data_IF_005132163752
#
_entry.id   IF_005132163752
#
_cell.length_a   1.000
_cell.length_b   1.000
_cell.length_c   1.000
_cell.angle_alpha   90.00
_cell.angle_beta   90.00
_cell.angle_gamma   90.00
#
_symmetry.space_group_name_H-M   'P 1'
#
loop_
_entity.id
_entity.type
_entity.pdbx_description
1 polymer ?
#
# COMPACT_ATOMS: atom_id res chain seq x y z
N UNK A 1 -10.78 16.44 -20.16
CA UNK A 1 -11.47 14.89 -19.39
C UNK A 1 -12.13 14.79 -20.09
N UNK A 2 -12.10 13.10 -20.34
CA UNK A 2 -12.48 12.36 -21.43
C UNK A 2 -13.11 11.01 -20.08
N UNK A 3 -13.40 9.57 -21.09
CA UNK A 3 -13.93 8.57 -20.48
C UNK A 3 -13.03 7.36 -19.71
N UNK A 4 -11.93 8.36 -19.59
CA UNK A 4 -10.39 7.60 -18.85
C UNK A 4 -10.06 7.99 -17.35
N UNK A 5 -11.14 9.02 -17.25
CA UNK A 5 -10.96 9.36 -15.94
C UNK A 5 -11.85 9.49 -15.06
N UNK A 6 -11.73 8.59 -13.80
CA UNK A 6 -12.33 7.95 -13.29
C UNK A 6 -13.67 9.45 -12.17
N UNK A 7 -14.97 9.34 -12.15
CA UNK A 7 -15.41 9.92 -11.10
C UNK A 7 -16.23 9.70 -10.57
N UNK A 8 -16.31 10.28 -9.16
CA UNK A 8 -17.07 10.01 -8.45
C UNK A 8 -18.35 10.58 -8.23
N UNK A 9 -19.65 10.33 -8.06
CA UNK A 9 -20.94 10.87 -9.06
C UNK A 9 -21.96 10.34 -7.83
N UNK A 10 -22.88 11.54 -7.24
CA UNK A 10 -23.94 11.74 -6.70
C UNK A 10 -24.94 11.27 -7.08
N UNK A 11 -24.90 10.14 -8.12
CA UNK A 11 -26.22 9.79 -8.84
C UNK A 11 -26.77 10.48 -10.00
N UNK A 12 -26.82 11.40 -10.17
CA UNK A 12 -27.04 12.69 -10.76
C UNK A 12 -26.06 13.83 -11.34
N UNK A 13 -24.71 13.83 -11.09
CA UNK A 13 -23.57 14.43 -11.32
C UNK A 13 -22.43 14.21 -10.95
N UNK A 14 -21.35 14.49 -11.47
CA UNK A 14 -19.99 14.28 -11.07
C UNK A 14 -20.02 15.18 -9.72
N UNK A 15 -19.32 15.27 -8.59
CA UNK A 15 -19.02 15.64 -7.20
C UNK A 15 -17.14 15.65 -7.10
N UNK A 16 -16.49 14.77 -7.95
CA UNK A 16 -14.94 14.59 -7.61
C UNK A 16 -14.91 14.00 -8.40
N UNK A 17 -13.19 13.95 -8.59
CA UNK A 17 -12.32 13.20 -9.56
C UNK A 17 -11.73 12.26 -8.74
N UNK A 18 -12.07 10.72 -8.66
CA UNK A 18 -11.92 9.64 -8.02
C UNK A 18 -9.80 9.83 -7.67
N UNK A 19 -9.83 9.92 -5.72
CA UNK A 19 -8.01 9.46 -6.02
C UNK A 19 -7.72 11.15 -6.28
N UNK A 20 -7.93 12.25 -7.18
CA UNK A 20 -7.30 13.31 -7.08
C UNK A 20 -7.76 14.61 -6.06
N UNK A 21 -8.99 14.70 -6.48
CA UNK A 21 -9.82 16.06 -6.23
C UNK A 21 -11.46 16.17 -6.10
N UNK A 22 -11.82 16.89 -4.86
CA UNK A 22 -13.23 17.03 -4.72
C UNK A 22 -13.47 18.11 -5.95
N UNK A 23 -14.85 17.57 -5.60
CA UNK A 23 -15.36 18.85 -6.52
C UNK A 23 -15.86 20.40 -5.71
N UNK A 24 -15.90 21.81 -6.30
CA UNK A 24 -16.80 22.70 -5.88
C UNK A 24 -17.63 22.45 -5.15
N UNK A 25 -18.85 21.90 -5.71
CA UNK A 25 -19.77 21.20 -6.44
C UNK A 25 -20.46 20.47 -4.85
N UNK A 26 -19.24 19.86 -4.35
CA UNK A 26 -19.74 19.09 -3.04
C UNK A 26 -18.57 19.20 -2.24
N UNK A 27 -18.54 20.70 -1.73
CA UNK A 27 -17.52 21.36 -0.98
C UNK A 27 -17.96 21.29 0.56
N UNK A 28 -17.58 21.05 1.37
CA UNK A 28 -18.21 21.31 2.84
C UNK A 28 -18.42 22.94 3.49
N UNK A 29 -19.55 23.21 2.92
CA UNK A 29 -20.18 25.01 3.96
C UNK A 29 -19.99 24.90 5.08
N UNK A 30 -20.59 26.61 5.79
CA UNK A 30 -20.58 26.52 6.93
C UNK A 30 -22.22 25.93 7.44
N UNK A 31 -23.03 25.49 6.43
CA UNK A 31 -24.29 25.32 6.90
C UNK A 31 -24.13 23.54 7.44
N UNK A 32 -23.52 22.90 6.79
CA UNK A 32 -23.67 21.31 6.91
C UNK A 32 -23.57 20.80 7.56
N UNK A 33 -24.69 20.43 7.92
CA UNK A 33 -25.49 19.35 9.33
C UNK A 33 -24.66 17.75 9.21
N UNK A 34 -24.64 16.79 8.17
CA UNK A 34 -24.26 15.33 7.74
C UNK A 34 -23.49 15.53 6.83
N UNK A 35 -22.59 14.54 7.36
CA UNK A 35 -21.17 14.81 6.39
C UNK A 35 -21.68 12.77 5.86
N UNK A 36 -21.16 12.12 4.63
CA UNK A 36 -20.78 11.07 4.47
C UNK A 36 -19.23 11.26 4.21
N UNK A 37 -18.71 9.88 5.03
CA UNK A 37 -17.34 10.03 4.79
C UNK A 37 -17.34 8.67 4.02
N UNK A 38 -16.26 8.96 2.66
CA UNK A 38 -15.40 7.31 1.75
C UNK A 38 -14.35 7.54 2.14
N UNK A 39 -14.13 5.83 2.49
CA UNK A 39 -12.86 5.45 2.24
C UNK A 39 -12.59 4.50 1.20
N UNK A 40 -11.65 4.79 0.05
CA UNK A 40 -11.64 3.91 -0.89
C UNK A 40 -10.37 3.45 -1.36
N UNK A 41 -10.17 2.72 -2.29
CA UNK A 41 -8.40 1.91 -2.95
C UNK A 41 -9.22 1.83 -4.35
N UNK A 42 -8.38 2.94 -4.97
CA UNK A 42 -8.81 3.22 -6.69
C UNK A 42 -7.36 2.44 -7.32
N UNK A 43 -7.23 1.91 -8.53
CA UNK A 43 -6.52 1.58 -9.24
C UNK A 43 -5.01 2.78 -9.17
N UNK A 44 -3.99 2.70 -9.21
CA UNK A 44 -2.79 3.37 -9.00
C UNK A 44 -2.39 3.82 -10.39
N UNK A 45 -2.69 2.77 -11.18
CA UNK A 45 -2.24 3.19 -12.67
C UNK A 45 -3.09 4.26 -13.26
N UNK A 46 -4.24 4.15 -13.01
CA UNK A 46 -5.51 4.75 -13.21
C UNK A 46 -5.32 6.11 -13.04
N UNK A 47 -4.94 6.42 -11.50
CA UNK A 47 -5.04 7.62 -10.92
C UNK A 47 -3.60 8.28 -11.57
N UNK A 48 -2.86 7.76 -11.51
CA UNK A 48 -1.20 8.35 -12.14
C UNK A 48 -1.26 8.84 -13.47
N UNK A 49 -1.95 7.90 -14.69
CA UNK A 49 -2.13 8.47 -16.20
C UNK A 49 -3.59 9.65 -15.78
N UNK A 50 -4.78 9.90 -14.84
CA UNK A 50 -5.54 10.61 -15.24
C UNK A 50 -4.77 12.17 -14.53
N UNK A 51 -4.23 11.70 -13.57
CA UNK A 51 -3.58 13.30 -12.69
C UNK A 51 -2.80 13.71 -13.73
N UNK A 52 -2.11 13.21 -14.35
CA UNK A 52 -0.84 13.82 -15.51
C UNK A 52 -1.59 13.70 -16.72
N UNK A 53 -2.92 13.55 -16.42
CA UNK A 53 -3.62 13.91 -18.25
C UNK A 53 -4.29 15.37 -17.91
N UNK A 54 -5.05 15.40 -16.65
CA UNK A 54 -5.27 16.66 -16.75
C UNK A 54 -4.23 18.01 -15.99
N UNK A 55 -3.29 17.48 -15.70
CA UNK A 55 -2.38 18.33 -15.09
C UNK A 55 -2.69 18.90 -13.57
N UNK A 56 -3.13 17.93 -12.68
CA UNK A 56 -3.22 18.37 -11.78
C UNK A 56 -3.24 17.16 -10.39
N UNK A 57 -2.14 17.16 -9.97
CA UNK A 57 -1.44 16.35 -8.58
C UNK A 57 -1.07 16.91 -7.46
N UNK A 58 -1.67 16.50 -6.45
CA UNK A 58 -2.45 16.38 -5.46
C UNK A 58 -1.54 15.30 -4.43
N UNK A 59 -1.48 15.48 -3.01
CA UNK A 59 -1.16 14.55 -1.90
C UNK A 59 -2.01 13.25 -2.48
N UNK A 60 -3.44 13.38 -2.15
CA UNK A 60 -4.42 12.44 -2.61
C UNK A 60 -3.53 11.10 -3.75
N UNK A 61 -4.04 12.12 -4.91
CA UNK A 61 -3.04 11.44 -6.43
C UNK A 61 -1.91 10.89 -6.14
N UNK A 62 -1.06 11.54 -5.33
CA UNK A 62 0.84 11.05 -4.70
C UNK A 62 0.52 9.90 -3.87
N UNK A 63 -0.11 9.84 -3.37
CA UNK A 63 -0.69 8.27 -2.36
C UNK A 63 -1.25 7.08 -3.31
N UNK A 64 -2.28 7.60 -3.93
CA UNK A 64 -3.25 6.52 -4.83
C UNK A 64 -2.24 5.65 -5.94
N UNK A 65 -1.49 6.90 -6.51
CA UNK A 65 -0.74 6.24 -7.58
C UNK A 65 0.49 5.43 -7.16
N UNK A 66 0.68 4.83 -5.87
CA UNK A 66 1.72 3.72 -5.31
C UNK A 66 0.95 2.90 -4.98
N UNK A 67 -0.29 2.51 -4.69
CA UNK A 67 -1.08 1.54 -4.27
C UNK A 67 -1.09 1.70 -2.93
N UNK A 68 -2.59 1.63 -2.60
CA UNK A 68 -2.74 1.03 -1.28
C UNK A 68 -3.76 0.11 -1.10
N UNK A 69 -3.34 -0.08 0.60
CA UNK A 69 -4.30 -1.61 0.64
C UNK A 69 -5.57 -1.29 0.67
N UNK A 70 -6.67 -1.74 0.00
CA UNK A 70 -8.16 -1.79 0.14
C UNK A 70 -8.20 -2.45 1.70
N UNK A 71 -7.58 -3.62 1.87
CA UNK A 71 -8.36 -4.48 3.36
C UNK A 71 -8.02 -2.99 4.65
N UNK A 72 -7.00 -1.61 4.27
CA UNK A 72 -6.82 -0.91 5.76
C UNK A 72 -8.33 -0.03 5.15
N UNK A 73 -9.16 0.06 3.87
CA UNK A 73 -10.20 0.97 4.24
C UNK A 73 -11.29 1.25 5.58
N UNK A 74 -11.98 -0.19 5.61
CA UNK A 74 -12.68 -0.11 6.75
C UNK A 74 -11.92 0.49 8.14
N UNK A 75 -10.35 0.26 8.82
CA UNK A 75 -9.61 0.02 9.68
C UNK A 75 -9.95 2.26 9.91
N UNK A 76 -9.63 2.60 8.56
CA UNK A 76 -9.36 4.08 8.51
C UNK A 76 -10.33 4.93 8.47
N UNK A 77 -11.64 4.11 8.07
CA UNK A 77 -12.86 5.14 8.25
C UNK A 77 -13.47 5.12 9.97
N UNK A 78 -13.44 4.17 10.49
CA UNK A 78 -13.93 3.40 11.63
C UNK A 78 -12.77 4.48 12.45
N UNK A 79 -11.58 4.71 12.31
CA UNK A 79 -10.50 5.60 12.91
C UNK A 79 -10.67 7.10 12.93
N UNK A 80 -11.35 7.53 11.52
CA UNK A 80 -11.73 8.76 11.41
C UNK A 80 -12.99 8.87 12.21
N UNK A 81 -14.33 8.08 12.14
CA UNK A 81 -15.07 8.48 12.99
C UNK A 81 -15.28 8.51 14.30
N UNK A 82 -13.85 7.65 14.77
CA UNK A 82 -13.54 7.76 16.31
C UNK A 82 -12.98 9.08 16.55
N UNK A 83 -12.14 9.54 15.78
CA UNK A 83 -11.28 10.83 15.95
C UNK A 83 -12.59 11.76 16.01
N UNK A 84 -13.36 12.13 15.09
CA UNK A 84 -14.82 12.86 15.06
C UNK A 84 -15.48 12.49 16.81
N UNK A 85 -15.66 11.71 16.96
CA UNK A 85 -16.55 11.22 18.61
C UNK A 85 -15.62 12.08 19.23
N UNK A 86 -14.01 11.94 19.78
CA UNK A 86 -13.44 11.92 20.37
C UNK A 86 -12.68 13.81 20.84
N UNK A 87 -12.86 14.39 19.65
CA UNK A 87 -12.90 15.82 19.46
C UNK A 87 -14.27 16.97 19.61
N UNK A 88 -15.26 15.81 19.66
CA UNK A 88 -16.31 16.41 19.83
C UNK A 88 -16.93 16.96 18.43
N UNK A 89 -16.51 16.88 17.36
CA UNK A 89 -17.05 17.69 16.11
C UNK A 89 -18.32 17.45 15.46
N UNK A 90 -18.62 16.07 16.34
CA UNK A 90 -20.16 15.17 15.37
C UNK A 90 -20.00 13.78 16.47
N UNK A 91 -21.32 13.48 15.86
CA UNK A 91 -22.25 12.12 16.28
C UNK A 91 -21.62 11.59 14.99
N UNK A 92 -21.28 10.22 15.28
CA UNK A 92 -21.38 9.13 14.49
C UNK A 92 -22.78 8.50 14.26
N UNK A 93 -23.56 8.51 13.04
CA UNK A 93 -24.54 7.70 12.72
C UNK A 93 -24.65 6.62 12.04
N UNK A 94 -24.81 5.71 13.05
CA UNK A 94 -24.52 4.04 12.73
C UNK A 94 -25.31 3.51 10.87
N UNK A 95 -24.37 2.76 10.46
CA UNK A 95 -24.58 1.88 8.95
C UNK A 95 -23.37 2.56 8.13
N UNK A 96 -22.85 1.49 7.67
CA UNK A 96 -21.83 1.61 6.60
C UNK A 96 -22.08 0.57 5.13
N UNK A 97 -21.80 1.47 4.16
CA UNK A 97 -21.84 0.35 3.02
C UNK A 97 -20.35 -0.29 2.69
N UNK A 98 -20.46 -1.46 2.83
CA UNK A 98 -19.25 -1.59 2.13
C UNK A 98 -19.20 -2.31 0.69
N UNK A 99 -18.46 -1.98 -0.50
CA UNK A 99 -17.93 -2.71 -1.82
C UNK A 99 -17.23 -3.12 -2.00
N UNK A 100 -16.79 -4.47 -1.41
CA UNK A 100 -15.82 -5.06 -1.64
C UNK A 100 -15.26 -6.44 -2.57
N UNK A 101 -15.63 -6.12 -4.18
CA UNK A 101 -15.79 -7.19 -4.47
C UNK A 101 -14.80 -8.24 -5.13
N UNK A 102 -13.70 -7.90 -5.11
CA UNK A 102 -12.40 -8.67 -5.04
C UNK A 102 -11.56 -8.95 -3.84
N UNK A 103 -11.23 -9.66 -2.52
CA UNK A 103 -10.61 -9.24 -1.88
C UNK A 103 -9.29 -9.91 -2.08
N UNK A 104 -8.21 -8.83 -1.55
CA UNK A 104 -6.71 -9.16 -1.47
C UNK A 104 -6.29 -10.12 -0.92
N UNK A 105 -5.67 -11.12 -1.23
CA UNK A 105 -5.44 -12.24 -0.06
C UNK A 105 -3.70 -12.08 0.21
N UNK A 106 -2.94 -12.38 1.21
CA UNK A 106 -1.65 -12.15 1.68
C UNK A 106 -0.75 -13.43 0.89
N UNK A 107 0.50 -12.24 0.62
CA UNK A 107 1.10 -12.88 -0.36
C UNK A 107 2.06 -14.37 0.40
N UNK A 108 1.86 -15.31 -0.44
CA UNK A 108 3.00 -16.31 0.64
C UNK A 108 4.32 -16.21 -0.17
N UNK A 109 5.38 -16.35 -0.42
CA UNK A 109 6.72 -16.29 -0.37
C UNK A 109 7.36 -17.38 -0.29
N UNK A 110 8.09 -18.37 -1.26
CA UNK A 110 8.69 -19.20 -0.74
C UNK A 110 10.14 -18.76 0.43
N UNK A 111 9.83 -19.39 1.26
CA UNK A 111 11.33 -18.78 2.04
C UNK A 111 12.85 -20.10 2.18
N UNK A 112 13.83 -19.60 1.76
CA UNK A 112 14.93 -20.53 1.96
C UNK A 112 16.10 -19.75 2.20
N UNK A 113 16.98 -19.56 3.67
CA UNK A 113 18.05 -19.10 3.91
C UNK A 113 19.37 -19.57 3.24
N UNK A 114 19.37 -20.51 2.65
CA UNK A 114 20.15 -20.57 1.92
C UNK A 114 20.83 -20.07 0.57
N UNK A 115 19.33 -19.88 -0.43
CA UNK A 115 19.40 -18.95 -1.32
C UNK A 115 19.31 -17.63 -0.93
N UNK A 116 19.00 -17.11 0.27
CA UNK A 116 18.93 -15.90 1.06
C UNK A 116 20.61 -15.68 1.17
N UNK A 117 20.99 -16.14 1.63
CA UNK A 117 22.97 -16.14 1.75
C UNK A 117 23.05 -15.89 0.65
N UNK A 118 23.07 -16.77 -0.24
CA UNK A 118 23.69 -16.70 -1.46
C UNK A 118 23.50 -15.95 -2.34
N UNK A 119 22.44 -14.72 -2.02
CA UNK A 119 22.28 -14.03 -3.17
C UNK A 119 23.07 -12.35 -2.08
N UNK A 120 23.29 -12.61 -0.75
CA UNK A 120 23.45 -11.54 -0.39
C UNK A 120 25.15 -11.52 0.07
N UNK A 121 25.89 -12.50 -0.47
CA UNK A 121 27.12 -13.26 0.16
C UNK A 121 27.43 -13.60 1.25
N UNK A 122 26.44 -13.68 2.54
CA UNK A 122 26.31 -13.62 3.42
C UNK A 122 26.53 -14.94 4.24
N UNK A 123 26.20 -15.41 5.98
CA UNK A 123 25.92 -16.41 6.28
C UNK A 123 25.30 -16.21 7.68
N UNK A 124 24.14 -15.98 7.47
CA UNK A 124 23.44 -15.27 7.88
C UNK A 124 22.22 -16.51 8.53
N UNK A 125 22.12 -17.04 9.94
CA UNK A 125 21.01 -18.22 10.40
C UNK A 125 19.69 -17.68 10.45
N UNK A 126 19.06 -18.90 9.82
CA UNK A 126 17.70 -18.96 9.45
C UNK A 126 16.88 -18.12 10.78
N UNK A 127 17.13 -18.72 11.81
CA UNK A 127 16.53 -18.17 13.12
C UNK A 127 16.29 -16.49 13.24
N UNK A 128 17.58 -15.98 12.66
CA UNK A 128 17.74 -14.58 12.51
C UNK A 128 16.76 -14.25 11.61
N UNK A 129 17.40 -14.46 10.21
CA UNK A 129 15.92 -14.11 9.31
C UNK A 129 14.78 -14.12 9.68
N UNK A 130 14.09 -15.09 10.42
CA UNK A 130 12.94 -15.01 10.54
C UNK A 130 12.59 -13.75 11.70
N UNK A 131 13.14 -14.02 12.63
CA UNK A 131 13.37 -12.21 13.98
C UNK A 131 13.08 -11.32 12.61
N UNK A 132 14.03 -10.98 11.89
CA UNK A 132 13.76 -9.70 10.84
C UNK A 132 12.44 -9.73 10.22
N UNK A 133 11.98 -11.13 9.75
CA UNK A 133 10.25 -10.66 9.40
C UNK A 133 9.65 -10.29 10.35
N UNK A 134 9.79 -10.68 11.72
CA UNK A 134 8.43 -11.02 12.77
C UNK A 134 8.68 -9.19 12.89
N UNK A 135 9.85 -8.14 12.84
CA UNK A 135 9.84 -7.13 13.32
C UNK A 135 8.70 -6.33 11.96
N UNK A 136 8.61 -6.77 11.17
CA UNK A 136 7.69 -5.86 9.65
C UNK A 136 6.47 -6.61 9.89
N UNK A 137 6.12 -7.59 10.86
CA UNK A 137 4.63 -7.82 10.53
C UNK A 137 4.89 -9.19 9.30
N UNK A 138 5.45 -9.48 9.10
CA UNK A 138 5.77 -10.90 8.47
C UNK A 138 5.74 -12.11 8.73
N UNK A 139 4.48 -13.22 8.98
CA UNK A 139 4.56 -14.37 9.48
C UNK A 139 5.35 -14.97 8.91
N UNK A 140 5.71 -16.28 9.47
CA UNK A 140 7.00 -17.41 8.80
C UNK A 140 5.96 -18.63 9.46
N UNK A 141 5.61 -19.57 7.79
CA UNK A 141 4.82 -20.66 7.99
C UNK A 141 5.74 -21.58 8.13
N UNK A 142 6.46 -22.48 9.21
CA UNK A 142 7.55 -23.53 9.41
C UNK A 142 6.67 -24.68 8.58
N UNK A 143 5.25 -24.77 8.47
CA UNK A 143 5.55 -26.09 7.85
C UNK A 143 5.69 -26.09 6.15
N UNK A 144 5.29 -24.51 5.27
CA UNK A 144 5.10 -24.80 4.11
C UNK A 144 6.32 -23.63 3.89
N UNK A 145 7.37 -23.72 4.72
CA UNK A 145 8.38 -23.06 4.66
C UNK A 145 8.42 -21.75 3.73
N UNK A 146 7.23 -20.88 4.17
CA UNK A 146 6.76 -19.69 3.99
C UNK A 146 6.89 -18.33 4.60
N UNK A 147 7.36 -17.30 3.80
CA UNK A 147 6.64 -15.73 4.48
C UNK A 147 5.47 -15.79 3.74
N UNK A 148 4.91 -15.10 4.79
CA UNK A 148 3.30 -14.59 4.71
C UNK A 148 3.07 -12.68 4.41
N UNK A 149 3.57 -12.30 3.59
CA UNK A 149 3.84 -11.26 3.06
C UNK A 149 2.19 -10.43 3.45
N UNK A 150 1.80 -9.49 4.32
CA UNK A 150 0.24 -8.74 4.50
C UNK A 150 -0.15 -8.00 3.60
N UNK A 151 -1.18 -7.90 3.12
CA UNK A 151 -1.46 -7.33 2.10
C UNK A 151 -1.28 -6.09 1.95
N UNK A 152 -1.12 -4.88 3.10
CA UNK A 152 -0.10 -3.66 2.44
C UNK A 152 1.52 -3.71 1.74
N UNK A 153 2.18 -4.62 2.13
CA UNK A 153 3.33 -4.86 1.20
C UNK A 153 3.51 -5.56 -0.20
N UNK A 154 3.15 -4.50 -0.97
CA UNK A 154 2.85 -4.46 -2.00
C UNK A 154 4.42 -4.93 -3.39
N UNK A 155 5.39 -4.87 -2.54
CA UNK A 155 6.71 -5.09 -3.21
C UNK A 155 7.15 -6.43 -2.39
N UNK A 156 6.52 -7.13 -1.82
CA UNK A 156 7.28 -8.95 -1.81
C UNK A 156 6.25 -9.94 -2.00
N UNK A 157 6.97 -10.42 -3.49
CA UNK A 157 6.60 -11.33 -4.17
C UNK A 157 7.53 -12.05 -4.24
N UNK A 158 8.75 -11.97 -4.17
CA UNK A 158 10.00 -13.33 -4.21
C UNK A 158 10.79 -13.24 -3.25
N UNK A 159 11.39 -14.33 -3.44
CA UNK A 159 12.84 -14.70 -2.24
C UNK A 159 13.95 -13.20 -2.28
N UNK A 160 13.94 -12.92 -3.89
CA UNK A 160 15.19 -11.63 -3.35
C UNK A 160 14.69 -10.48 -3.27
N UNK A 161 13.48 -10.36 -2.89
CA UNK A 161 12.29 -9.12 -2.11
C UNK A 161 12.63 -9.99 -0.51
N UNK A 162 12.57 -11.23 -0.07
CA UNK A 162 12.73 -11.36 1.06
C UNK A 162 14.35 -11.19 1.73
N UNK A 163 15.16 -11.44 0.49
CA UNK A 163 16.55 -11.12 0.69
C UNK A 163 16.87 -9.69 1.15
N UNK A 164 16.21 -8.65 0.34
CA UNK A 164 16.64 -7.17 0.60
C UNK A 164 16.05 -6.64 2.02
N UNK A 165 14.96 -7.12 2.60
CA UNK A 165 14.15 -7.48 3.94
C UNK A 165 15.67 -7.39 4.97
N UNK A 166 16.01 -8.77 4.69
CA UNK A 166 17.50 -9.34 5.22
C UNK A 166 18.32 -8.49 5.46
N UNK A 167 18.51 -8.30 4.11
CA UNK A 167 20.01 -7.32 4.34
C UNK A 167 19.47 -5.77 4.68
N UNK A 168 18.47 -5.11 5.05
CA UNK A 168 18.27 -3.75 5.69
C UNK A 168 18.44 -4.17 6.60
N UNK A 169 18.05 -4.96 7.51
CA UNK A 169 18.20 -5.61 8.47
C UNK A 169 19.42 -5.89 9.07
N UNK A 170 20.25 -6.80 8.87
CA UNK A 170 21.24 -7.35 8.83
C UNK A 170 22.66 -5.68 8.71
N UNK A 171 21.95 -4.76 7.63
CA UNK A 171 23.23 -3.61 7.34
C UNK A 171 23.75 -3.71 6.23
N UNK A 172 24.19 -3.07 5.92
CA UNK A 172 24.40 -3.33 3.78
C UNK A 172 25.75 -2.81 4.53
N UNK A 173 26.10 -2.44 5.13
CA UNK A 173 27.63 -1.70 5.40
C UNK A 173 28.50 -3.53 6.13
N UNK A 174 27.52 -4.34 6.39
CA UNK A 174 28.13 -5.59 6.99
C UNK A 174 28.03 -6.63 5.80
N UNK A 175 27.37 -6.37 4.20
CA UNK A 175 27.63 -7.25 3.40
C UNK A 175 28.65 -7.30 2.78
N UNK A 176 29.57 -8.40 2.76
CA UNK A 176 31.08 -8.35 1.47
C UNK A 176 30.80 -7.71 0.30
N UNK A 177 31.66 -7.13 0.13
CA UNK A 177 31.49 -6.44 -1.33
C UNK A 177 32.19 -7.59 -1.85
N UNK A 178 31.63 -7.70 -3.34
CA UNK A 178 32.28 -8.69 -4.56
C UNK A 178 32.74 -7.70 -5.31
N UNK A 179 34.23 -8.32 -6.19
CA UNK A 179 34.67 -7.44 -7.12
C UNK A 179 33.15 -7.72 -8.42
N UNK A 180 32.71 -6.34 -8.98
CA UNK A 180 31.81 -6.44 -10.27
C UNK A 180 32.71 -7.09 -11.56
N UNK A 181 32.94 -7.90 -12.17
CA UNK A 181 33.46 -8.01 -13.62
C UNK A 181 32.98 -7.14 -14.58
N UNK A 182 33.46 -6.06 -14.89
CA UNK A 182 33.84 -5.36 -15.87
C UNK A 182 33.16 -5.66 -17.18
N UNK A 183 33.33 -6.94 -17.97
CA UNK A 183 33.43 -7.66 -18.93
C UNK A 183 32.51 -6.80 -20.29
N UNK A 184 31.52 -6.02 -19.74
CA UNK A 184 30.18 -5.80 -20.75
C UNK A 184 30.52 -4.10 -21.01
N UNK A 185 31.76 -3.65 -20.37
CA UNK A 185 31.92 -2.06 -20.89
C UNK A 185 32.52 -2.07 -22.09
N UNK A 186 33.00 -2.86 -23.00
CA UNK A 186 33.60 -3.20 -23.99
C UNK A 186 32.67 -3.23 -25.26
N UNK A 187 32.27 -2.10 -25.84
CA UNK A 187 31.42 -2.16 -27.15
C UNK A 187 31.96 -0.73 -27.59
#
# INVERSE_FOLDING_TARGET
MDESVLMICDGKKSIGIAGIMGGENSMITDDVQTMLFEAACFDGTNIRKSSKKIGLRTDASGKFEKGLDPNNAEDAINRACQLIEEMGAGEVVGGMVDVYSKKKEPVRVPFDADKINALLGTDIPEEDMIKYFEKIDLEYDAEAKEVIAPTFRHDLFRIADLAEEVARFYGYDNIPTTPVSYTHLRA
#
